data_IF_170120237103
#
_entry.id   IF_170120237103
#
_cell.length_a   1.000
_cell.length_b   1.000
_cell.length_c   1.000
_cell.angle_alpha   90.00
_cell.angle_beta   90.00
_cell.angle_gamma   90.00
#
_symmetry.space_group_name_H-M   'P 1'
#
loop_
_entity.id
_entity.type
_entity.pdbx_description
1 polymer ?
#
# COMPACT_ATOMS: atom_id res chain seq x y z
N UNK A 1 -54.57 33.43 20.53
CA UNK A 1 -53.05 33.86 21.38
C UNK A 1 -52.35 34.56 20.75
N UNK A 2 -52.82 36.22 19.95
CA UNK A 2 -52.11 36.80 18.88
C UNK A 2 -50.64 37.12 19.95
N UNK A 3 -49.91 36.19 19.08
CA UNK A 3 -48.11 36.47 19.31
C UNK A 3 -48.09 38.04 18.71
N UNK A 4 -47.72 38.86 19.76
CA UNK A 4 -47.33 39.85 18.84
C UNK A 4 -46.32 40.17 17.85
N UNK A 5 -46.73 41.07 16.87
CA UNK A 5 -45.21 41.03 16.24
C UNK A 5 -43.75 41.23 16.59
N UNK A 6 -43.69 42.02 17.69
CA UNK A 6 -42.67 41.90 18.23
C UNK A 6 -41.97 41.20 18.77
N UNK A 7 -42.66 40.45 19.85
CA UNK A 7 -42.11 38.87 20.25
C UNK A 7 -41.57 37.64 18.75
N UNK A 8 -42.40 38.12 18.08
CA UNK A 8 -42.08 37.08 16.64
C UNK A 8 -40.69 37.83 16.14
N UNK A 9 -40.31 39.11 15.79
CA UNK A 9 -39.27 39.53 15.64
C UNK A 9 -38.03 39.43 16.64
N UNK A 10 -38.02 39.43 18.07
CA UNK A 10 -37.30 38.91 18.96
C UNK A 10 -37.21 37.83 18.75
N UNK A 11 -38.26 36.61 18.91
CA UNK A 11 -37.51 35.33 18.68
C UNK A 11 -37.09 34.93 17.21
N UNK A 12 -36.94 36.02 15.64
CA UNK A 12 -36.13 35.18 15.09
C UNK A 12 -34.81 36.00 14.52
N UNK A 13 -34.77 37.05 15.73
CA UNK A 13 -33.32 38.33 15.65
C UNK A 13 -32.23 36.77 16.83
N UNK A 14 -32.77 36.64 17.74
CA UNK A 14 -32.38 35.61 18.35
C UNK A 14 -31.85 33.76 17.78
N UNK A 15 -32.76 33.70 17.08
CA UNK A 15 -32.86 32.00 16.60
C UNK A 15 -31.22 32.67 15.43
N UNK A 16 -31.02 33.52 14.72
CA UNK A 16 -30.63 34.17 13.49
C UNK A 16 -29.02 34.61 14.16
N UNK A 17 -29.21 34.75 15.63
CA UNK A 17 -27.69 34.86 16.33
C UNK A 17 -27.01 33.80 16.51
N UNK A 18 -28.15 32.87 16.71
CA UNK A 18 -27.48 31.50 17.57
C UNK A 18 -26.85 30.43 16.08
N UNK A 19 -27.63 30.86 15.12
CA UNK A 19 -27.37 30.42 13.49
C UNK A 19 -26.12 30.60 13.44
N UNK A 20 -25.89 32.03 13.31
CA UNK A 20 -24.69 32.80 13.35
C UNK A 20 -23.28 32.21 14.14
N UNK A 21 -23.64 32.02 15.40
CA UNK A 21 -22.85 31.64 16.23
C UNK A 21 -22.28 30.51 15.88
N UNK A 22 -23.10 28.89 15.79
CA UNK A 22 -22.73 28.06 15.51
C UNK A 22 -22.57 27.80 13.96
N UNK A 23 -22.63 28.32 13.56
CA UNK A 23 -21.98 28.54 11.93
C UNK A 23 -20.46 29.51 11.81
N UNK A 24 -20.10 30.47 12.68
CA UNK A 24 -18.78 30.64 13.21
C UNK A 24 -17.76 29.67 13.24
N UNK A 25 -18.73 28.59 14.52
CA UNK A 25 -17.97 28.20 15.42
C UNK A 25 -17.57 26.90 14.35
N UNK A 26 -18.47 26.75 13.26
CA UNK A 26 -17.91 25.45 12.16
C UNK A 26 -18.03 23.99 12.87
N UNK A 27 -18.99 23.35 13.73
CA UNK A 27 -18.96 22.02 14.26
C UNK A 27 -18.47 21.10 13.16
N UNK A 28 -18.80 21.40 12.42
CA UNK A 28 -18.92 20.03 10.90
C UNK A 28 -17.36 19.83 10.61
N UNK A 29 -16.33 21.18 10.63
CA UNK A 29 -15.29 20.72 10.42
C UNK A 29 -14.18 20.62 11.15
N UNK A 30 -14.48 20.25 12.94
CA UNK A 30 -14.29 19.59 13.48
C UNK A 30 -14.20 18.23 14.13
N UNK A 31 -15.89 17.76 13.48
CA UNK A 31 -16.31 16.50 13.42
C UNK A 31 -15.56 15.61 12.24
N UNK A 32 -15.24 16.14 10.49
CA UNK A 32 -14.30 16.00 9.51
C UNK A 32 -12.96 15.61 10.14
N UNK A 33 -12.37 16.71 10.96
CA UNK A 33 -10.76 16.47 11.28
C UNK A 33 -11.13 15.39 12.47
N UNK A 34 -11.71 14.98 13.44
CA UNK A 34 -11.59 13.92 14.35
C UNK A 34 -12.14 12.47 13.28
N UNK A 35 -12.74 12.59 12.12
CA UNK A 35 -13.11 11.48 11.44
C UNK A 35 -11.70 11.15 10.71
N UNK A 36 -11.27 11.82 10.06
CA UNK A 36 -9.42 12.07 9.43
C UNK A 36 -8.63 11.00 10.14
N UNK A 37 -8.63 12.00 11.71
CA UNK A 37 -7.70 11.68 12.30
C UNK A 37 -7.55 9.62 13.18
N UNK A 38 -8.61 9.63 13.29
CA UNK A 38 -9.51 8.52 13.65
C UNK A 38 -8.86 7.17 12.29
N UNK A 39 -9.35 7.65 11.09
CA UNK A 39 -8.96 6.96 9.88
C UNK A 39 -7.59 6.68 9.52
N UNK A 40 -6.90 7.66 10.07
CA UNK A 40 -5.18 7.53 9.92
C UNK A 40 -4.88 6.58 10.85
N UNK A 41 -4.82 6.54 12.37
CA UNK A 41 -4.34 5.85 13.46
C UNK A 41 -5.23 4.37 12.89
N UNK A 42 -6.26 4.21 11.88
CA UNK A 42 -6.59 3.16 11.56
C UNK A 42 -6.09 2.23 10.53
N UNK A 43 -6.00 3.33 9.80
CA UNK A 43 -4.27 2.77 8.25
C UNK A 43 -3.20 2.64 8.97
N UNK A 44 -2.41 2.96 10.05
CA UNK A 44 -1.61 2.74 10.79
C UNK A 44 -1.03 1.63 11.05
N UNK A 45 -2.38 1.61 11.81
CA UNK A 45 -2.72 0.01 12.88
C UNK A 45 -2.74 -1.10 11.46
N UNK A 46 -3.32 -1.35 10.35
CA UNK A 46 -3.58 -1.96 9.80
C UNK A 46 -2.16 -2.26 8.57
N UNK A 47 -1.57 -0.85 8.66
CA UNK A 47 0.12 -0.96 7.97
C UNK A 47 1.15 -1.81 9.00
N UNK A 48 1.06 -1.53 10.11
CA UNK A 48 1.96 -2.18 10.90
C UNK A 48 1.60 -4.03 11.17
N UNK A 49 0.47 -4.12 11.32
CA UNK A 49 0.38 -5.43 10.88
C UNK A 49 0.37 -5.99 9.78
N UNK A 50 0.09 -5.78 8.83
CA UNK A 50 0.75 -5.85 7.53
C UNK A 50 2.08 -6.18 7.93
N UNK A 51 3.18 -5.39 8.42
CA UNK A 51 4.57 -5.53 8.11
C UNK A 51 5.45 -6.51 9.28
N UNK A 52 4.36 -6.66 10.41
CA UNK A 52 4.81 -8.13 11.42
C UNK A 52 4.13 -8.97 10.43
N UNK A 53 3.46 -9.38 9.90
CA UNK A 53 2.56 -10.31 9.48
C UNK A 53 1.62 -10.60 10.65
N UNK A 54 1.36 -9.78 11.43
CA UNK A 54 0.07 -10.04 12.97
C UNK A 54 -1.34 -10.08 12.45
N UNK A 55 -2.34 -10.47 12.29
CA UNK A 55 -3.89 -10.53 12.17
C UNK A 55 -4.24 -9.30 13.03
N UNK A 56 -5.14 -8.50 12.34
CA UNK A 56 -5.92 -7.49 12.32
C UNK A 56 -7.35 -7.48 12.16
N UNK A 57 -7.78 -6.94 12.76
CA UNK A 57 -9.61 -6.80 12.87
C UNK A 57 -9.92 -5.21 12.30
N UNK A 58 -10.38 -5.40 10.99
CA UNK A 58 -10.82 -4.12 10.38
C UNK A 58 -12.41 -3.69 10.79
N UNK A 59 -12.27 -2.73 10.96
CA UNK A 59 -13.33 -1.83 11.53
C UNK A 59 -14.46 -1.46 10.88
N UNK A 60 -13.79 -0.63 9.17
CA UNK A 60 -14.14 0.07 8.51
C UNK A 60 -14.20 -0.56 6.81
N UNK A 61 -15.10 0.14 6.56
CA UNK A 61 -15.99 -0.66 5.19
C UNK A 61 -14.40 -0.46 4.17
N UNK A 62 -13.11 -1.38 4.12
CA UNK A 62 -12.18 -1.32 3.43
C UNK A 62 -12.67 -2.09 1.84
N UNK A 63 -12.27 -1.44 0.77
CA UNK A 63 -12.22 -2.28 -0.52
C UNK A 63 -10.83 -2.33 -0.72
N UNK A 64 -10.51 -3.36 -1.56
CA UNK A 64 -9.57 -3.99 -2.23
C UNK A 64 -9.49 -3.54 -3.59
N UNK A 65 -8.08 -2.87 -3.97
CA UNK A 65 -7.67 -2.56 -5.06
C UNK A 65 -6.36 -3.58 -5.66
N UNK A 66 -6.54 -4.01 -7.32
CA UNK A 66 -5.65 -4.63 -7.57
C UNK A 66 -4.65 -3.65 -8.18
N UNK A 67 -3.37 -3.18 -7.54
CA UNK A 67 -2.24 -2.77 -8.34
C UNK A 67 -1.79 -3.31 -9.38
N UNK A 68 -1.37 -3.46 -10.55
CA UNK A 68 -0.22 -3.65 -11.34
C UNK A 68 1.55 -3.57 -11.17
N UNK A 69 2.28 -4.11 -11.24
CA UNK A 69 3.74 -4.47 -11.37
C UNK A 69 3.77 -4.84 -12.74
N UNK A 70 5.39 -3.97 -13.37
CA UNK A 70 6.14 -4.59 -14.01
C UNK A 70 7.64 -4.82 -13.61
N UNK A 71 7.93 -5.69 -13.79
CA UNK A 71 9.30 -6.53 -13.55
C UNK A 71 9.62 -6.57 -14.80
N UNK A 72 11.10 -6.37 -14.96
CA UNK A 72 12.00 -5.86 -16.22
C UNK A 72 12.96 -6.27 -16.03
N UNK A 73 13.61 -7.32 -16.68
CA UNK A 73 15.01 -8.48 -15.86
C UNK A 73 15.99 -7.92 -17.39
N UNK A 74 16.63 -7.15 -17.42
CA UNK A 74 17.79 -6.86 -18.58
C UNK A 74 19.24 -7.81 -17.99
N UNK A 75 19.18 -8.64 -19.24
CA UNK A 75 20.40 -9.75 -18.83
C UNK A 75 21.16 -8.44 -19.70
N UNK A 76 22.79 -8.58 -19.52
CA UNK A 76 23.69 -8.48 -20.23
C UNK A 76 23.51 -8.80 -21.79
N UNK A 77 23.62 -7.95 -22.65
CA UNK A 77 23.92 -8.16 -23.90
C UNK A 77 22.83 -8.79 -24.58
N UNK A 78 21.49 -9.02 -23.65
CA UNK A 78 20.31 -9.34 -23.92
C UNK A 78 18.96 -8.46 -23.95
N UNK A 79 17.47 -8.86 -24.63
CA UNK A 79 16.70 -8.11 -24.70
C UNK A 79 15.78 -8.45 -23.01
N UNK A 80 15.97 -7.16 -22.54
CA UNK A 80 15.03 -7.62 -21.60
C UNK A 80 13.67 -8.20 -21.76
N UNK A 81 13.57 -8.93 -20.34
CA UNK A 81 12.47 -9.98 -19.98
C UNK A 81 11.46 -9.06 -19.23
N UNK A 82 10.07 -8.66 -19.50
CA UNK A 82 9.18 -8.11 -18.95
C UNK A 82 7.87 -9.03 -18.43
N UNK A 83 7.87 -9.10 -17.03
CA UNK A 83 7.12 -10.34 -16.27
C UNK A 83 5.77 -9.05 -15.53
N UNK A 84 4.34 -9.11 -15.50
CA UNK A 84 3.11 -8.11 -15.15
C UNK A 84 3.08 -9.53 -14.09
N UNK A 85 3.30 -8.32 -13.00
CA UNK A 85 2.65 -8.87 -11.94
C UNK A 85 1.55 -8.34 -11.12
N UNK A 86 0.99 -8.38 -10.19
CA UNK A 86 -0.29 -7.43 -9.17
C UNK A 86 -0.07 -8.07 -7.72
N UNK A 87 -0.75 -6.94 -7.12
CA UNK A 87 -0.48 -7.12 -5.66
C UNK A 87 -1.86 -6.41 -5.14
N UNK A 88 -2.42 -6.64 -3.92
CA UNK A 88 -3.46 -5.98 -3.22
C UNK A 88 -2.85 -4.82 -2.85
N UNK A 89 -4.30 -4.15 -2.46
CA UNK A 89 -4.31 -2.89 -2.23
C UNK A 89 -5.28 -2.58 -1.28
N UNK A 90 -5.09 -1.88 0.00
CA UNK A 90 -6.87 -1.28 0.57
C UNK A 90 -7.22 -0.33 0.63
N UNK A 91 -8.27 -0.13 0.36
CA UNK A 91 -8.83 1.68 0.48
C UNK A 91 -10.26 1.70 1.05
N UNK A 92 -10.12 2.64 1.79
CA UNK A 92 -11.21 3.43 2.94
C UNK A 92 -11.90 4.95 2.28
N UNK A 93 -13.01 5.23 1.88
CA UNK A 93 -13.76 6.29 1.82
C UNK A 93 -12.72 7.26 2.81
N UNK A 94 -12.48 8.68 2.24
CA UNK A 94 -11.98 9.83 3.23
C UNK A 94 -13.43 10.72 2.94
N UNK A 95 -13.86 11.43 3.92
CA UNK A 95 -14.74 12.22 4.51
C UNK A 95 -14.54 13.73 3.51
N UNK A 96 -13.12 13.67 3.25
CA UNK A 96 -12.74 15.15 2.94
C UNK A 96 -11.74 14.58 1.61
N UNK A 97 -11.44 15.76 0.33
CA UNK A 97 -10.67 15.30 -0.57
C UNK A 97 -9.18 16.11 -0.27
N UNK A 98 -8.12 14.73 -0.10
CA UNK A 98 -6.91 15.27 0.43
C UNK A 98 -5.55 14.38 -0.41
N UNK A 99 -4.85 14.78 -0.16
CA UNK A 99 -3.24 14.62 -1.02
C UNK A 99 -1.99 14.43 -0.21
N UNK A 100 -1.92 13.78 0.52
CA UNK A 100 -0.78 13.63 2.06
C UNK A 100 -0.63 12.56 2.39
N UNK A 101 0.70 12.13 2.80
CA UNK A 101 1.35 10.96 3.19
C UNK A 101 1.09 11.15 4.62
N UNK A 102 0.73 9.94 5.10
CA UNK A 102 0.65 9.27 6.23
C UNK A 102 2.27 8.81 6.45
N UNK A 103 2.38 7.70 5.83
CA UNK A 103 3.41 6.83 6.30
C UNK A 103 4.14 6.60 5.29
N UNK A 104 5.52 6.33 5.05
CA UNK A 104 6.12 6.17 3.83
C UNK A 104 6.46 7.13 2.63
N UNK A 105 6.67 6.43 1.53
CA UNK A 105 7.17 7.06 0.21
C UNK A 105 6.38 6.85 -0.42
N UNK A 106 5.31 7.44 -1.25
CA UNK A 106 3.98 6.86 -2.36
C UNK A 106 4.79 6.87 -3.68
N UNK A 107 5.74 7.46 -3.67
CA UNK A 107 6.54 7.26 -5.01
C UNK A 107 7.26 6.63 -5.19
N UNK A 108 7.47 5.52 -4.43
CA UNK A 108 8.45 4.35 -4.88
C UNK A 108 7.43 3.29 -5.08
N UNK A 109 7.84 3.02 -5.87
CA UNK A 109 7.00 1.39 -6.40
C UNK A 109 7.31 0.38 -5.75
N UNK A 110 8.86 0.12 -4.78
CA UNK A 110 9.04 -1.20 -4.36
C UNK A 110 9.84 -0.45 -3.33
N UNK A 111 9.55 -1.75 -1.89
CA UNK A 111 10.49 -1.19 -0.93
C UNK A 111 11.84 -2.40 -1.19
N UNK A 112 13.38 -2.02 -0.53
CA UNK A 112 14.46 -2.86 -0.35
C UNK A 112 14.55 -3.56 0.96
N UNK A 113 14.63 -4.98 0.51
CA UNK A 113 15.33 -5.40 2.00
C UNK A 113 14.29 -6.06 2.89
N UNK A 114 13.15 -5.42 2.90
CA UNK A 114 12.14 -5.60 4.52
C UNK A 114 10.73 -4.80 3.74
N UNK A 115 9.56 -4.94 4.10
CA UNK A 115 8.36 -4.67 3.70
C UNK A 115 7.99 -3.77 4.68
N UNK A 116 7.49 -2.73 4.17
CA UNK A 116 7.05 -1.40 4.65
C UNK A 116 5.94 -0.78 3.83
N UNK A 117 5.18 -1.28 4.53
CA UNK A 117 3.17 -0.33 4.07
C UNK A 117 3.06 1.06 4.16
N UNK A 118 2.45 1.55 3.45
CA UNK A 118 2.70 3.21 2.78
C UNK A 118 0.87 3.34 3.35
N UNK A 119 0.95 4.37 3.72
CA UNK A 119 -0.40 4.81 4.16
C UNK A 119 -0.32 6.79 3.48
N UNK A 120 -1.45 6.62 2.79
CA UNK A 120 -1.54 7.79 2.34
C UNK A 120 -2.87 8.24 1.59
N UNK A 121 -3.35 9.42 1.40
CA UNK A 121 -4.71 10.28 1.00
C UNK A 121 -4.79 10.41 -0.18
N UNK A 122 -5.43 9.48 -1.15
CA UNK A 122 -5.11 10.04 -2.63
C UNK A 122 -6.62 10.34 -2.78
N UNK A 123 -6.86 11.84 -2.80
CA UNK A 123 -8.56 11.99 -2.80
C UNK A 123 -9.06 12.10 -2.20
N UNK A 124 -10.15 11.37 -2.26
CA UNK A 124 -11.65 11.09 -1.29
C UNK A 124 -11.15 9.61 -0.82
N UNK A 125 -10.08 9.02 -1.15
CA UNK A 125 -9.58 7.74 -0.52
C UNK A 125 -8.20 7.66 0.46
N UNK A 126 -8.79 7.00 1.68
CA UNK A 126 -7.07 6.67 2.18
C UNK A 126 -6.73 5.14 2.09
N UNK A 127 -5.34 5.50 1.21
CA UNK A 127 -4.45 3.62 0.96
C UNK A 127 -3.58 3.18 1.91
N UNK A 128 -4.20 1.96 2.29
CA UNK A 128 -3.20 1.32 2.78
C UNK A 128 -2.20 0.41 1.81
N UNK A 129 -1.00 0.75 1.19
CA UNK A 129 -0.10 0.34 -0.26
C UNK A 129 0.56 -0.76 0.53
N UNK A 130 0.40 -1.70 0.30
CA UNK A 130 1.51 -2.59 0.95
C UNK A 130 2.78 -3.14 -0.20
N UNK A 131 4.19 -2.32 -0.55
CA UNK A 131 4.32 -2.11 -1.68
C UNK A 131 5.20 -3.24 -1.88
N UNK A 132 5.41 -4.00 -2.84
CA UNK A 132 6.54 -4.87 -3.30
C UNK A 132 7.57 -5.20 -2.37
N UNK A 133 8.23 -6.19 -2.16
CA UNK A 133 9.88 -6.00 -1.52
C UNK A 133 10.62 -6.67 -2.49
N UNK A 134 11.89 -6.10 -3.00
CA UNK A 134 12.66 -6.48 -3.34
C UNK A 134 14.30 -6.75 -2.63
N UNK A 135 14.49 -7.93 -2.56
CA UNK A 135 15.60 -8.75 -2.16
C UNK A 135 16.49 -9.35 -2.99
N UNK A 136 17.70 -8.96 -2.38
CA UNK A 136 18.97 -9.47 -3.42
C UNK A 136 19.90 -10.15 -2.37
N UNK A 137 20.77 -11.25 -2.73
CA UNK A 137 21.34 -11.63 -1.93
C UNK A 137 22.67 -12.79 -2.87
N UNK A 138 23.80 -12.79 -3.04
CA UNK A 138 25.03 -13.46 -3.58
C UNK A 138 25.42 -14.90 -2.24
N UNK A 139 24.54 -16.44 -3.43
CA UNK A 139 25.21 -17.46 -2.33
C UNK A 139 25.66 -18.21 -3.28
N UNK A 140 26.29 -19.25 -3.22
CA UNK A 140 27.11 -20.65 -3.45
C UNK A 140 25.99 -21.84 -3.14
N UNK A 141 25.42 -22.14 -4.81
CA UNK A 141 24.35 -23.37 -4.13
C UNK A 141 25.06 -24.62 -5.30
N UNK A 142 25.33 -25.89 -5.25
CA UNK A 142 26.09 -26.97 -5.66
C UNK A 142 27.30 -26.44 -6.17
N UNK A 143 28.34 -25.30 -5.88
CA UNK A 143 29.58 -24.67 -6.26
C UNK A 143 29.44 -23.42 -7.10
N UNK A 144 28.10 -23.65 -7.42
CA UNK A 144 27.80 -22.07 -8.35
C UNK A 144 27.83 -21.35 -7.61
N UNK A 145 27.78 -20.00 -8.25
CA UNK A 145 27.57 -19.06 -7.69
C UNK A 145 26.29 -18.24 -8.34
N UNK A 146 25.23 -18.23 -7.00
CA UNK A 146 23.96 -17.40 -7.31
C UNK A 146 23.40 -16.51 -7.07
N UNK A 147 23.05 -15.27 -8.24
CA UNK A 147 22.64 -14.02 -7.56
C UNK A 147 21.20 -14.26 -7.33
N UNK A 148 20.72 -14.52 -6.07
CA UNK A 148 19.13 -14.86 -5.96
C UNK A 148 18.56 -13.22 -5.50
N UNK A 149 17.30 -12.83 -6.08
CA UNK A 149 16.15 -11.61 -6.54
C UNK A 149 14.87 -12.49 -6.05
N UNK A 150 14.70 -12.10 -4.90
CA UNK A 150 13.67 -12.21 -4.61
C UNK A 150 12.88 -10.91 -4.52
N UNK A 151 11.33 -11.05 -5.15
CA UNK A 151 10.25 -9.85 -4.76
C UNK A 151 8.95 -10.74 -4.76
N UNK A 152 8.82 -9.62 -3.48
CA UNK A 152 7.66 -10.29 -2.56
C UNK A 152 6.34 -9.54 -2.99
N UNK A 153 5.08 -10.36 -2.95
CA UNK A 153 4.19 -9.44 -3.50
C UNK A 153 3.18 -9.59 -2.23
N UNK A 154 2.33 -8.90 -1.77
CA UNK A 154 1.24 -8.92 -1.13
C UNK A 154 -0.41 -8.62 -1.48
N UNK A 155 -1.20 -10.18 -1.15
CA UNK A 155 -2.47 -10.81 -1.79
C UNK A 155 -3.40 -10.65 -0.50
N UNK A 156 -4.60 -10.25 -0.92
CA UNK A 156 -5.73 -10.14 -0.20
C UNK A 156 -6.84 -11.60 -0.79
N UNK A 157 -7.18 -12.31 -0.11
CA UNK A 157 -8.12 -13.46 -1.34
C UNK A 157 -9.23 -13.19 -0.13
N UNK A 158 -10.49 -13.50 -0.30
CA UNK A 158 -11.86 -12.70 0.10
C UNK A 158 -12.37 -11.65 0.25
N UNK A 159 -13.52 -11.37 0.28
CA UNK A 159 -14.26 -10.08 0.70
C UNK A 159 -13.54 -9.09 1.90
N UNK A 160 -13.49 -7.70 1.98
CA UNK A 160 -13.41 -6.87 2.84
C UNK A 160 -14.54 -6.61 3.69
N UNK A 161 -15.14 -6.67 4.76
CA UNK A 161 -16.14 -6.64 5.36
C UNK A 161 -15.45 -5.67 6.69
N UNK A 162 -16.88 -4.69 7.08
CA UNK A 162 -16.45 -4.04 8.75
C UNK A 162 -16.93 -5.29 9.89
N UNK A 163 -15.80 -6.11 10.46
CA UNK A 163 -15.42 -6.82 11.58
C UNK A 163 -14.74 -8.01 11.47
N UNK A 164 -14.09 -8.16 10.09
CA UNK A 164 -13.62 -9.21 9.34
C UNK A 164 -12.14 -8.65 10.06
N UNK A 165 -11.59 -10.24 10.45
CA UNK A 165 -10.13 -10.55 10.46
C UNK A 165 -9.10 -10.94 9.40
N UNK A 166 -8.45 -9.87 8.83
CA UNK A 166 -7.03 -10.47 7.60
C UNK A 166 -6.00 -10.94 8.43
N UNK A 167 -5.95 -12.20 7.97
CA UNK A 167 -4.60 -12.46 8.93
C UNK A 167 -3.71 -13.07 7.34
N UNK A 168 -2.38 -13.18 7.89
CA UNK A 168 -1.33 -13.83 6.82
C UNK A 168 -1.80 -15.88 6.89
N UNK A 169 -1.92 -16.20 5.97
CA UNK A 169 -1.92 -17.90 5.69
C UNK A 169 -0.48 -18.77 5.22
N UNK A 170 -0.47 -18.18 4.66
CA UNK A 170 0.97 -18.44 3.82
C UNK A 170 1.52 -18.07 2.53
N UNK A 171 2.87 -18.12 2.91
CA UNK A 171 3.99 -18.24 1.16
C UNK A 171 3.95 -19.14 -0.20
N UNK A 172 3.12 -18.72 -1.39
CA UNK A 172 3.56 -19.13 -2.32
C UNK A 172 4.59 -18.54 -3.17
N UNK A 173 5.69 -19.92 -3.76
CA UNK A 173 6.82 -19.23 -3.85
C UNK A 173 7.16 -20.02 -5.88
N UNK A 174 7.44 -19.18 -7.03
CA UNK A 174 7.42 -19.65 -7.80
C UNK A 174 9.38 -18.76 -8.36
N UNK A 175 9.81 -19.95 -8.47
CA UNK A 175 11.35 -19.95 -8.93
C UNK A 175 11.96 -20.27 -10.58
N UNK A 176 12.44 -18.90 -10.98
CA UNK A 176 12.79 -19.17 -12.39
C UNK A 176 14.36 -19.17 -12.16
N UNK A 177 15.35 -19.85 -12.55
CA UNK A 177 16.91 -19.70 -12.70
C UNK A 177 17.22 -19.82 -13.98
N UNK A 178 17.97 -19.06 -14.03
CA UNK A 178 19.32 -19.00 -16.26
C UNK A 178 20.63 -18.69 -15.52
N UNK A 179 21.70 -19.33 -16.15
CA UNK A 179 22.56 -19.46 -16.20
C UNK A 179 23.36 -18.79 -17.01
N UNK A 180 24.10 -17.67 -16.46
CA UNK A 180 25.17 -16.83 -17.31
C UNK A 180 26.05 -17.34 -18.02
N UNK A 181 25.79 -17.18 -19.73
CA UNK A 181 26.89 -17.66 -20.76
C UNK A 181 28.22 -16.59 -21.06
N UNK A 182 28.25 -15.58 -20.45
CA UNK A 182 28.93 -14.20 -20.64
C UNK A 182 29.11 -13.62 -19.19
N UNK A 183 29.86 -12.76 -19.26
CA UNK A 183 30.10 -11.52 -18.57
C UNK A 183 29.41 -10.07 -18.61
N UNK A 184 29.13 -9.84 -17.40
CA UNK A 184 28.44 -8.60 -18.04
C UNK A 184 27.70 -8.07 -16.33
N UNK A 185 26.81 -6.35 -17.10
CA UNK A 185 26.07 -5.70 -16.16
C UNK A 185 24.37 -6.62 -16.00
N UNK A 186 23.49 -7.21 -15.30
CA UNK A 186 22.21 -7.52 -14.62
C UNK A 186 21.60 -6.32 -14.11
N UNK A 187 20.34 -5.65 -14.65
CA UNK A 187 19.56 -4.73 -13.99
C UNK A 187 18.20 -5.45 -13.71
N UNK A 188 17.68 -5.39 -12.59
CA UNK A 188 16.47 -5.35 -12.71
C UNK A 188 15.74 -4.18 -12.13
N UNK A 189 14.36 -3.69 -13.00
CA UNK A 189 13.86 -2.53 -12.48
C UNK A 189 12.44 -2.78 -12.50
N UNK A 190 11.66 -2.27 -11.49
CA UNK A 190 10.16 -2.37 -11.13
C UNK A 190 9.65 -1.57 -11.43
N UNK A 191 8.80 -1.17 -11.94
CA UNK A 191 7.76 -0.25 -12.60
C UNK A 191 8.21 0.92 -13.41
N UNK A 192 9.69 0.87 -13.52
CA UNK A 192 10.22 1.99 -14.31
C UNK A 192 11.37 2.64 -13.20
N UNK A 193 11.93 2.02 -12.47
CA UNK A 193 12.77 2.44 -11.11
C UNK A 193 13.50 1.10 -10.57
N UNK A 194 14.87 1.61 -11.01
CA UNK A 194 15.75 0.72 -10.59
C UNK A 194 15.75 0.06 -9.52
N UNK A 195 15.91 -1.14 -9.57
CA UNK A 195 15.68 -2.18 -8.26
C UNK A 195 17.14 -2.22 -7.82
N UNK A 196 17.63 -2.90 -8.35
CA UNK A 196 19.07 -3.47 -8.74
C UNK A 196 20.15 -3.55 -9.73
N UNK A 197 21.13 -3.59 -9.42
CA UNK A 197 22.02 -3.84 -10.23
C UNK A 197 23.19 -4.11 -10.39
N UNK A 198 24.01 -5.37 -10.73
CA UNK A 198 25.06 -6.15 -10.23
C UNK A 198 25.47 -6.77 -11.64
N UNK A 199 26.78 -6.87 -11.59
CA UNK A 199 27.72 -8.00 -12.16
C UNK A 199 27.37 -9.32 -12.09
N UNK A 200 27.73 -10.27 -13.25
CA UNK A 200 27.62 -11.38 -13.18
C UNK A 200 28.30 -12.03 -14.28
N UNK A 201 29.36 -13.31 -13.42
CA UNK A 201 30.19 -13.61 -14.30
C UNK A 201 29.73 -14.73 -15.23
N UNK A 202 30.18 -15.47 -16.75
CA UNK A 202 30.41 -16.90 -17.18
C UNK A 202 30.04 -17.61 -16.03
N UNK A 203 29.19 -18.51 -16.58
CA UNK A 203 28.45 -19.55 -15.52
C UNK A 203 28.12 -19.60 -14.12
N UNK A 204 27.78 -17.90 -13.66
CA UNK A 204 26.80 -17.56 -12.87
C UNK A 204 25.55 -17.53 -13.10
N UNK A 205 24.74 -18.15 -12.13
CA UNK A 205 23.53 -18.12 -12.18
C UNK A 205 22.72 -16.94 -11.84
N UNK A 206 21.63 -16.50 -12.26
CA UNK A 206 20.47 -15.84 -12.10
C UNK A 206 19.40 -16.98 -11.45
N UNK A 207 18.68 -16.26 -10.53
CA UNK A 207 17.90 -16.94 -9.57
C UNK A 207 16.67 -16.49 -9.52
N UNK A 208 15.66 -15.66 -9.87
CA UNK A 208 14.52 -14.84 -9.47
C UNK A 208 13.30 -15.91 -8.24
N UNK A 209 12.98 -15.32 -7.62
CA UNK A 209 12.18 -16.17 -7.09
C UNK A 209 11.06 -15.12 -6.52
N UNK A 210 9.79 -15.39 -7.00
CA UNK A 210 8.56 -14.82 -6.54
C UNK A 210 8.17 -15.31 -5.87
N UNK A 211 7.45 -14.22 -4.61
CA UNK A 211 6.89 -14.84 -3.16
C UNK A 211 5.80 -14.01 -3.04
N UNK A 212 4.82 -14.80 -3.36
CA UNK A 212 3.35 -14.18 -2.61
C UNK A 212 2.82 -14.45 -1.11
N UNK A 213 3.01 -13.29 -0.33
CA UNK A 213 2.28 -13.80 1.13
C UNK A 213 0.90 -13.72 0.58
N UNK A 214 0.15 -14.50 1.09
CA UNK A 214 -0.98 -14.97 1.15
C UNK A 214 -1.99 -14.64 2.22
N UNK A 215 -3.46 -13.28 2.00
CA UNK A 215 -3.71 -13.40 3.31
C UNK A 215 -5.78 -13.64 2.91
N UNK A 216 -5.58 -13.50 4.37
CA UNK A 216 -7.32 -14.48 4.06
C UNK A 216 -8.17 -13.28 4.91
N UNK A 217 -9.33 -13.00 4.72
CA UNK A 217 -10.49 -12.36 5.17
C UNK A 217 -11.26 -13.41 5.74
N UNK A 218 -11.92 -13.22 6.91
CA UNK A 218 -12.39 -14.09 7.66
C UNK A 218 -13.21 -13.43 8.82
#
# INVERSE_FOLDING_TARGET
MEVSLQKLVLVASVAAIVAAIIAAYRPWESAVAYQIEYLRKKAVEVAEAIDSKSPVRLTESWSLANRSLLLEITRPNEKSVTIKLNYSVLAVPSPQYLRITVKGRPDREFTAGYRETFVYFNGNLLVVDPKPVVQYCKVVEYGHTVHVVKVVLFKINGSLWPGCTLRYVHSATYTTTRTYDYTGISTIVVSGQEALRFRVKAKEILKVVLVEERWESG
#
